data_IF_683018284478
#
_entry.id   IF_683018284478
#
_cell.length_a   1.000
_cell.length_b   1.000
_cell.length_c   1.000
_cell.angle_alpha   90.00
_cell.angle_beta   90.00
_cell.angle_gamma   90.00
#
_symmetry.space_group_name_H-M   'P 1'
#
loop_
_entity.id
_entity.type
_entity.pdbx_description
1 polymer ?
#
# COMPACT_ATOMS: atom_id res chain seq x y z
N UNK A 1 -13.37 5.50 -34.35
CA UNK A 1 -13.07 6.56 -34.46
C UNK A 1 -13.68 7.97 -33.41
N UNK A 2 -14.93 8.21 -33.39
CA UNK A 2 -15.25 9.56 -32.14
C UNK A 2 -15.10 8.84 -30.92
N UNK A 3 -15.22 7.86 -30.50
CA UNK A 3 -15.02 7.23 -29.08
C UNK A 3 -13.44 7.06 -28.90
N UNK A 4 -12.50 7.04 -29.77
CA UNK A 4 -10.95 7.33 -29.79
C UNK A 4 -10.55 8.73 -29.21
N UNK A 5 -11.41 9.59 -30.26
CA UNK A 5 -11.21 11.29 -30.07
C UNK A 5 -11.73 11.77 -28.89
N UNK A 6 -12.79 10.93 -28.15
CA UNK A 6 -13.16 11.30 -26.65
C UNK A 6 -12.34 11.07 -25.19
N UNK A 7 -11.68 9.67 -25.39
CA UNK A 7 -10.79 9.34 -24.64
C UNK A 7 -9.24 10.06 -24.45
N UNK A 8 -9.25 10.47 -26.08
CA UNK A 8 -7.59 10.75 -25.98
C UNK A 8 -8.14 12.74 -25.35
N UNK A 9 -8.81 12.88 -25.66
CA UNK A 9 -9.73 14.31 -24.46
C UNK A 9 -9.44 14.10 -23.51
N UNK A 10 -9.98 13.12 -22.80
CA UNK A 10 -10.26 13.20 -21.63
C UNK A 10 -9.13 12.96 -20.95
N UNK A 11 -8.12 11.67 -21.40
CA UNK A 11 -6.78 11.62 -20.82
C UNK A 11 -5.76 13.00 -20.79
N UNK A 12 -5.72 14.14 -21.83
CA UNK A 12 -4.91 15.25 -21.96
C UNK A 12 -5.68 16.02 -20.90
N UNK A 13 -6.98 16.26 -20.79
CA UNK A 13 -7.51 17.13 -19.29
C UNK A 13 -7.19 16.20 -17.78
N UNK A 14 -7.37 15.27 -17.76
CA UNK A 14 -6.56 14.79 -16.64
C UNK A 14 -5.90 14.67 -16.14
N UNK A 15 -4.07 14.70 -17.49
CA UNK A 15 -3.12 14.91 -16.88
C UNK A 15 -2.57 16.53 -16.92
N UNK A 16 -3.44 17.70 -17.23
CA UNK A 16 -3.34 18.81 -16.99
C UNK A 16 -3.63 19.17 -15.79
N UNK A 17 -4.50 18.74 -15.25
CA UNK A 17 -5.54 18.96 -13.92
C UNK A 17 -4.19 18.56 -12.74
N UNK A 18 -3.91 17.15 -12.98
CA UNK A 18 -2.75 16.78 -12.10
C UNK A 18 -1.43 17.26 -12.10
N UNK A 19 -1.04 17.85 -13.09
CA UNK A 19 0.26 18.87 -13.09
C UNK A 19 -0.07 20.24 -12.80
N UNK A 20 -1.14 20.86 -12.60
CA UNK A 20 -1.71 21.73 -12.02
C UNK A 20 -1.85 21.40 -10.40
N UNK A 21 -2.15 20.53 -10.15
CA UNK A 21 -2.28 19.90 -8.46
C UNK A 21 -0.76 19.90 -7.71
N UNK A 22 0.34 19.24 -9.04
CA UNK A 22 1.82 19.42 -8.59
C UNK A 22 1.94 20.24 -8.04
N UNK A 23 2.10 21.56 -9.03
CA UNK A 23 2.23 22.82 -8.86
C UNK A 23 2.01 23.44 -7.42
N UNK A 24 0.55 23.23 -7.35
CA UNK A 24 0.03 24.06 -6.15
C UNK A 24 0.35 23.31 -4.61
N UNK A 25 1.03 22.15 -5.28
CA UNK A 25 1.76 21.21 -3.84
C UNK A 25 2.89 21.53 -3.46
N UNK A 26 3.83 21.64 -4.64
CA UNK A 26 5.21 22.32 -4.42
C UNK A 26 4.99 24.07 -4.19
N UNK A 27 4.13 24.70 -4.50
CA UNK A 27 3.80 25.75 -4.31
C UNK A 27 3.99 26.34 -2.67
N UNK A 28 3.00 25.35 -1.88
CA UNK A 28 2.55 25.12 -0.45
C UNK A 28 3.83 25.02 0.59
N UNK A 29 4.30 26.15 1.05
CA UNK A 29 5.60 25.96 1.69
C UNK A 29 5.85 25.57 3.06
N UNK A 30 4.35 25.18 3.08
CA UNK A 30 4.21 24.50 5.09
C UNK A 30 4.31 23.01 4.86
N UNK A 31 3.35 22.31 3.43
CA UNK A 31 4.02 21.12 3.53
C UNK A 31 5.48 20.43 3.51
N UNK A 32 5.56 19.57 4.07
CA UNK A 32 6.81 18.79 4.66
C UNK A 32 7.06 17.69 3.80
N UNK A 33 7.44 17.82 2.51
CA UNK A 33 7.44 16.53 1.67
C UNK A 33 8.69 16.27 1.49
N UNK A 34 9.46 15.25 0.94
CA UNK A 34 10.81 14.66 0.70
C UNK A 34 10.51 15.13 -0.84
N UNK A 35 9.48 14.37 -1.54
CA UNK A 35 9.47 14.19 -2.95
C UNK A 35 8.04 14.29 -3.21
N UNK A 36 7.92 14.21 -4.95
CA UNK A 36 6.56 15.01 -5.05
C UNK A 36 6.84 14.33 -6.35
N UNK A 37 5.93 12.92 -6.88
CA UNK A 37 5.65 12.51 -8.23
C UNK A 37 4.74 12.20 -8.63
N UNK A 38 4.24 12.12 -10.74
CA UNK A 38 3.46 11.82 -10.95
C UNK A 38 3.63 11.00 -11.60
N UNK A 39 2.88 10.24 -11.34
CA UNK A 39 2.42 8.54 -12.46
C UNK A 39 1.47 8.20 -12.75
N UNK A 40 1.34 8.49 -13.77
CA UNK A 40 0.14 8.44 -14.71
C UNK A 40 -1.08 9.79 -14.18
N UNK A 41 -2.40 9.17 -14.00
CA UNK A 41 -3.34 10.13 -13.28
C UNK A 41 -3.13 9.93 -11.85
N UNK A 42 -2.26 10.19 -11.29
CA UNK A 42 -1.88 10.12 -9.62
C UNK A 42 -0.86 10.65 -9.57
N UNK A 43 -0.97 11.70 -8.36
CA UNK A 43 0.06 12.25 -7.51
C UNK A 43 0.14 11.05 -6.47
N UNK A 44 2.05 10.88 -6.09
CA UNK A 44 2.43 10.88 -5.21
C UNK A 44 3.46 11.58 -3.79
N UNK A 45 2.96 12.04 -2.94
CA UNK A 45 3.60 12.27 -1.87
C UNK A 45 4.34 11.59 -1.04
N UNK A 46 5.61 11.84 -1.05
CA UNK A 46 6.47 10.89 -0.07
C UNK A 46 7.05 12.17 0.98
N UNK A 47 7.19 11.67 2.51
CA UNK A 47 7.33 12.17 3.85
C UNK A 47 7.78 11.41 4.77
N UNK A 48 8.16 11.94 5.99
CA UNK A 48 8.84 11.32 6.79
C UNK A 48 7.99 11.01 7.74
N UNK A 49 7.44 10.06 8.90
CA UNK A 49 6.88 9.64 10.01
C UNK A 49 6.00 10.95 10.65
N UNK A 50 7.53 11.68 10.90
CA UNK A 50 7.23 12.56 11.95
C UNK A 50 6.54 14.08 11.49
N UNK A 51 6.22 13.99 9.98
CA UNK A 51 5.42 15.15 9.55
C UNK A 51 3.98 15.03 9.02
N UNK A 52 4.10 13.25 8.85
CA UNK A 52 2.69 12.90 8.69
C UNK A 52 1.24 13.52 8.61
N UNK A 53 1.18 13.70 10.56
CA UNK A 53 0.01 14.75 10.83
C UNK A 53 -0.25 15.86 10.66
N UNK A 54 0.59 16.78 10.35
CA UNK A 54 1.23 18.04 10.07
C UNK A 54 0.49 18.20 8.40
N UNK A 55 1.48 17.16 7.33
CA UNK A 55 1.23 17.60 6.28
C UNK A 55 -0.24 17.04 5.76
N UNK A 56 -1.29 16.01 6.05
CA UNK A 56 -2.60 15.64 5.96
C UNK A 56 -3.39 16.86 6.80
N UNK A 57 -3.22 17.04 8.11
CA UNK A 57 -3.92 18.46 8.39
C UNK A 57 -4.12 19.64 7.52
N UNK A 58 -2.95 20.46 6.80
CA UNK A 58 -2.83 20.95 5.95
C UNK A 58 -3.66 20.39 4.67
N UNK A 59 -3.69 19.29 4.40
CA UNK A 59 -4.07 19.13 2.97
C UNK A 59 -5.57 18.44 2.89
N UNK A 60 -6.33 18.48 4.17
CA UNK A 60 -7.61 18.08 4.36
C UNK A 60 -8.34 19.98 4.37
N UNK A 61 -7.79 20.78 5.20
CA UNK A 61 -7.80 22.08 5.75
C UNK A 61 -7.87 23.06 4.66
N UNK A 62 -6.77 22.85 3.92
CA UNK A 62 -6.67 23.96 2.78
C UNK A 62 -7.70 24.26 1.41
N UNK A 63 -8.12 25.57 1.25
CA UNK A 63 -8.85 25.60 0.23
C UNK A 63 -8.94 25.34 -0.63
N UNK A 64 -7.52 25.01 -0.96
CA UNK A 64 -6.81 24.31 -2.12
C UNK A 64 -7.07 23.31 -2.22
N UNK A 65 -6.88 22.13 -1.84
CA UNK A 65 -6.70 20.80 -1.83
C UNK A 65 -8.01 20.16 -1.09
N UNK A 66 -8.70 20.66 0.02
CA UNK A 66 -10.13 19.94 0.58
C UNK A 66 -10.14 18.57 0.45
N UNK A 67 -8.80 17.51 0.97
CA UNK A 67 -9.16 15.85 1.20
C UNK A 67 -9.63 15.61 2.37
N UNK A 68 -10.82 15.63 2.51
CA UNK A 68 -11.69 15.42 3.12
C UNK A 68 -12.21 14.07 3.49
N UNK A 69 -11.74 13.22 2.54
CA UNK A 69 -11.91 11.72 2.72
C UNK A 69 -10.94 11.25 2.65
N UNK A 70 -10.24 10.07 3.70
CA UNK A 70 -9.51 9.31 3.64
C UNK A 70 -10.11 7.60 2.38
N UNK A 71 -9.56 7.31 2.05
CA UNK A 71 -10.30 6.54 1.42
C UNK A 71 -9.59 4.68 1.95
N UNK A 72 -8.49 4.74 2.23
CA UNK A 72 -7.80 4.09 2.49
C UNK A 72 -6.54 4.01 3.00
N UNK A 73 -6.24 2.85 3.82
CA UNK A 73 -4.69 3.28 3.93
C UNK A 73 -3.93 1.56 4.22
N UNK A 74 -2.73 1.38 3.13
CA UNK A 74 -2.29 -0.16 2.50
C UNK A 74 -1.18 -0.09 3.63
N UNK A 75 -0.72 -1.24 3.86
CA UNK A 75 0.54 -1.41 3.87
C UNK A 75 1.35 -2.20 2.98
N UNK A 76 2.97 -2.37 2.67
CA UNK A 76 3.21 -3.01 1.59
C UNK A 76 4.92 -3.24 2.52
N UNK A 77 5.42 -4.46 2.11
CA UNK A 77 6.28 -5.22 2.31
C UNK A 77 7.58 -4.93 1.17
N UNK A 78 8.74 -4.43 1.75
CA UNK A 78 9.87 -4.37 0.97
C UNK A 78 11.28 -5.37 1.51
N UNK A 79 10.91 -6.79 2.16
CA UNK A 79 12.70 -7.03 3.20
C UNK A 79 13.58 -6.58 2.28
N UNK A 80 14.25 -6.67 1.24
CA UNK A 80 14.94 -5.81 0.88
C UNK A 80 15.88 -4.86 1.06
N UNK A 81 14.90 -3.58 1.50
CA UNK A 81 15.12 -2.22 1.81
C UNK A 81 15.45 -2.06 3.90
N UNK A 82 15.90 -1.22 4.03
CA UNK A 82 16.62 -0.84 5.23
C UNK A 82 15.24 -0.57 5.92
N UNK A 83 14.52 0.63 5.34
CA UNK A 83 13.22 1.31 5.76
C UNK A 83 12.19 -0.44 5.07
N UNK A 84 12.04 -1.37 6.02
CA UNK A 84 11.35 -2.70 5.13
C UNK A 84 9.87 -2.11 4.88
N UNK A 85 8.94 -1.09 5.53
CA UNK A 85 7.63 -0.68 5.20
C UNK A 85 7.55 0.54 4.69
N UNK A 86 6.45 0.29 3.74
CA UNK A 86 5.98 1.55 3.13
C UNK A 86 3.97 1.45 3.78
N UNK A 87 3.66 2.40 4.12
CA UNK A 87 2.09 2.72 4.89
C UNK A 87 2.01 4.10 3.70
N UNK A 88 0.74 3.94 2.48
CA UNK A 88 0.10 4.36 1.44
C UNK A 88 -0.95 4.66 2.34
N UNK A 89 -1.55 6.13 2.21
CA UNK A 89 -2.72 6.71 2.41
C UNK A 89 -3.14 7.15 0.97
N UNK A 90 -4.45 6.98 1.14
CA UNK A 90 -4.77 7.17 -0.47
C UNK A 90 -6.27 8.29 0.27
N UNK A 91 -6.14 9.63 -0.33
CA UNK A 91 -7.15 10.39 0.09
C UNK A 91 -7.75 11.20 -1.25
N UNK A 92 -8.93 11.67 -1.15
CA UNK A 92 -9.94 12.02 -2.39
C UNK A 92 -10.58 13.49 -1.72
N UNK A 93 -10.52 14.60 -2.70
CA UNK A 93 -11.16 15.54 -2.22
C UNK A 93 -12.41 15.19 -3.60
N UNK A 94 -13.29 15.72 -2.97
CA UNK A 94 -14.81 14.85 -3.97
C UNK A 94 -15.11 16.94 -4.13
N UNK A 95 -14.93 17.56 -3.94
CA UNK A 95 -14.92 19.59 -4.63
C UNK A 95 -14.28 19.50 -5.55
N UNK A 96 -12.93 19.18 -5.82
CA UNK A 96 -11.75 19.07 -7.18
C UNK A 96 -11.73 18.11 -7.52
N UNK A 97 -12.25 16.83 -7.48
CA UNK A 97 -12.34 15.48 -7.99
C UNK A 97 -10.91 14.89 -8.29
N UNK A 98 -10.13 15.45 -6.95
CA UNK A 98 -8.63 14.88 -6.95
C UNK A 98 -8.54 13.68 -5.82
N UNK A 99 -7.52 12.66 -6.10
CA UNK A 99 -7.26 11.19 -5.64
C UNK A 99 -5.18 12.02 -5.45
N UNK A 100 -5.26 11.71 -4.55
CA UNK A 100 -3.63 11.92 -3.92
C UNK A 100 -3.07 10.00 -3.18
N UNK A 101 -1.91 9.92 -3.50
CA UNK A 101 -1.31 8.80 -2.35
C UNK A 101 -0.06 9.33 -1.38
N UNK A 102 -0.19 9.90 -0.29
CA UNK A 102 0.50 10.11 0.22
C UNK A 102 1.17 8.80 1.12
N UNK A 103 2.51 8.39 1.02
CA UNK A 103 3.75 7.25 1.20
C UNK A 103 4.89 7.77 2.51
N UNK A 104 4.97 7.08 3.33
CA UNK A 104 5.89 7.07 4.06
C UNK A 104 6.76 5.49 4.60
N UNK A 105 7.95 5.90 4.44
CA UNK A 105 8.75 4.45 4.62
C UNK A 105 9.11 4.30 6.01
N UNK A 106 9.12 2.99 6.62
CA UNK A 106 9.47 2.50 8.03
C UNK A 106 10.12 1.87 8.56
N UNK A 107 10.79 1.51 9.30
CA UNK A 107 11.74 0.49 9.56
C UNK A 107 10.87 -0.62 10.77
N UNK A 108 10.59 -1.73 10.76
CA UNK A 108 10.03 -3.12 11.64
C UNK A 108 9.56 -2.60 13.04
N UNK A 109 10.51 -1.87 13.89
CA UNK A 109 10.70 -1.19 15.29
C UNK A 109 10.06 0.50 15.24
N UNK A 110 9.73 1.18 13.93
CA UNK A 110 9.24 2.28 14.20
C UNK A 110 7.84 2.28 14.02
N UNK A 111 7.07 3.10 14.94
CA UNK A 111 5.65 3.02 14.98
C UNK A 111 5.32 4.12 14.31
N UNK A 112 4.12 4.16 13.88
CA UNK A 112 3.69 5.60 12.77
C UNK A 112 2.31 6.01 13.75
N UNK A 113 2.11 7.86 13.64
CA UNK A 113 1.38 7.95 14.45
C UNK A 113 0.09 7.99 13.97
N UNK A 114 -1.39 7.69 14.56
CA UNK A 114 -2.50 7.48 14.35
C UNK A 114 -3.17 8.12 13.42
N UNK A 115 -4.22 8.45 12.67
CA UNK A 115 -5.10 9.64 12.10
C UNK A 115 -6.44 9.37 12.57
N UNK A 116 -6.79 8.76 13.67
CA UNK A 116 -8.18 8.43 13.71
C UNK A 116 -8.82 9.53 14.59
N UNK A 117 -8.40 10.58 15.12
CA UNK A 117 -8.20 11.63 15.34
C UNK A 117 -9.10 12.71 14.13
N UNK A 118 -8.21 12.86 12.84
CA UNK A 118 -8.57 13.56 11.83
C UNK A 118 -9.44 12.84 10.83
N UNK A 119 -9.37 11.44 10.90
CA UNK A 119 -10.36 10.89 9.83
C UNK A 119 -10.76 9.44 11.36
N UNK A 120 -11.76 9.43 11.22
CA UNK A 120 -12.32 8.05 12.21
C UNK A 120 -12.33 6.86 11.39
N UNK A 121 -12.19 7.16 10.14
CA UNK A 121 -12.14 6.00 9.03
C UNK A 121 -10.92 4.75 9.63
N UNK A 122 -9.76 5.79 9.50
CA UNK A 122 -8.60 5.24 9.68
C UNK A 122 -8.64 4.08 10.69
N UNK A 123 -9.35 4.33 11.99
CA UNK A 123 -9.65 3.10 12.86
C UNK A 123 -9.62 1.81 12.51
N UNK A 124 -10.67 1.08 11.93
CA UNK A 124 -10.50 -0.21 11.26
C UNK A 124 -9.48 -0.26 9.94
N UNK A 125 -8.97 0.50 9.08
CA UNK A 125 -7.79 0.31 8.11
C UNK A 125 -6.59 0.69 9.13
N UNK A 126 -6.04 1.10 10.19
CA UNK A 126 -4.66 1.04 10.45
C UNK A 126 -4.80 -0.40 11.13
N UNK A 127 -6.02 -0.79 12.22
CA UNK A 127 -5.67 -2.41 12.66
C UNK A 127 -5.07 -3.69 11.48
N UNK A 128 -6.59 -3.41 10.19
CA UNK A 128 -6.11 -4.29 8.84
C UNK A 128 -4.42 -3.90 8.89
N UNK A 129 -3.99 -2.53 8.42
CA UNK A 129 -2.40 -3.12 7.95
C UNK A 129 -1.74 -3.27 9.50
N UNK A 130 -1.64 -3.08 10.88
CA UNK A 130 -1.59 -3.83 12.12
C UNK A 130 -1.55 -5.12 11.91
N UNK A 131 -2.67 -5.74 11.59
CA UNK A 131 -3.00 -7.21 11.62
C UNK A 131 -2.24 -8.03 10.74
N UNK A 132 -2.33 -7.42 9.32
CA UNK A 132 -1.54 -8.24 7.95
C UNK A 132 -0.02 -7.92 8.61
N UNK A 133 0.83 -6.61 8.98
CA UNK A 133 2.18 -6.50 8.57
C UNK A 133 2.74 -6.15 9.75
N UNK A 134 1.68 -6.22 11.06
CA UNK A 134 2.62 -5.46 12.11
C UNK A 134 2.85 -4.10 12.72
N UNK A 135 2.65 -3.18 11.50
CA UNK A 135 2.91 -1.81 11.44
C UNK A 135 1.82 -1.23 12.93
N UNK A 136 2.63 -0.84 13.62
CA UNK A 136 2.11 -0.21 14.58
C UNK A 136 1.53 1.24 14.96
N UNK A 137 0.72 1.53 15.41
CA UNK A 137 0.17 2.82 15.38
C UNK A 137 0.22 3.30 16.77
N UNK A 138 0.93 4.78 17.11
CA UNK A 138 0.88 5.05 18.33
C UNK A 138 -0.52 5.97 18.51
N UNK A 139 -1.12 5.82 19.68
CA UNK A 139 -2.25 6.38 20.07
C UNK A 139 -3.51 6.05 19.37
N UNK A 140 -3.43 4.43 19.04
CA UNK A 140 -4.40 4.08 17.95
C UNK A 140 -5.87 4.12 19.10
N UNK A 141 -6.65 4.48 19.28
CA UNK A 141 -7.91 4.18 20.34
C UNK A 141 -8.01 2.64 20.66
N UNK A 142 -8.04 1.73 19.64
CA UNK A 142 -8.25 0.39 19.79
C UNK A 142 -7.46 -0.67 18.86
N UNK A 143 -6.19 -0.81 19.27
CA UNK A 143 -5.68 -1.72 17.91
C UNK A 143 -4.97 -3.14 18.39
N UNK A 144 -6.19 -3.75 18.15
CA UNK A 144 -6.27 -5.32 18.00
C UNK A 144 -6.04 -5.82 16.74
N UNK A 145 -6.07 -7.13 16.74
CA UNK A 145 -6.09 -7.54 15.03
C UNK A 145 -7.83 -7.96 14.70
N UNK A 146 -8.09 -7.65 13.48
CA UNK A 146 -9.35 -7.08 13.23
C UNK A 146 -9.87 -8.80 12.30
N UNK A 147 -8.92 -9.26 11.19
CA UNK A 147 -9.17 -10.14 10.46
C UNK A 147 -8.65 -11.39 10.38
N UNK A 148 -7.54 -11.39 11.53
CA UNK A 148 -7.35 -12.37 12.03
C UNK A 148 -7.74 -13.31 13.30
N UNK A 149 -7.56 -14.62 13.45
CA UNK A 149 -8.12 -15.00 15.09
C UNK A 149 -7.32 -14.34 16.09
N UNK A 150 -7.58 -14.64 17.37
CA UNK A 150 -6.95 -13.61 18.29
C UNK A 150 -5.92 -14.72 18.85
N UNK A 151 -5.96 -15.88 18.42
CA UNK A 151 -4.40 -16.92 18.66
C UNK A 151 -3.79 -17.15 17.78
N UNK A 152 -4.52 -16.03 16.42
CA UNK A 152 -3.11 -15.96 15.22
C UNK A 152 -1.94 -15.85 15.70
N UNK A 153 -0.89 -16.22 15.30
CA UNK A 153 0.92 -16.09 15.31
C UNK A 153 1.39 -15.48 14.13
N UNK A 154 1.75 -14.55 13.93
CA UNK A 154 2.46 -13.48 13.06
C UNK A 154 1.47 -12.73 12.14
N UNK A 155 2.44 -12.59 10.54
CA UNK A 155 1.85 -11.13 10.29
C UNK A 155 1.24 -11.81 8.91
N UNK A 156 0.29 -12.25 8.30
CA UNK A 156 0.12 -13.21 7.02
C UNK A 156 0.56 -12.46 5.50
N UNK A 157 0.25 -10.99 5.55
CA UNK A 157 0.96 -10.58 4.30
C UNK A 157 2.43 -10.11 4.50
N UNK A 158 3.17 -10.08 5.71
CA UNK A 158 4.92 -10.31 5.41
C UNK A 158 4.90 -11.16 4.27
N UNK A 159 6.43 -10.94 3.32
CA UNK A 159 6.72 -11.73 2.56
C UNK A 159 7.62 -12.82 3.22
N UNK A 160 7.97 -12.95 4.71
CA UNK A 160 8.59 -13.51 5.05
C UNK A 160 7.47 -14.79 5.75
N UNK A 161 6.01 -14.42 5.81
CA UNK A 161 5.01 -15.53 6.51
C UNK A 161 4.88 -16.46 4.69
N UNK A 162 5.06 -17.67 5.54
CA UNK A 162 4.72 -18.78 4.82
C UNK A 162 3.59 -18.93 4.01
N UNK A 163 3.10 -19.40 2.87
CA UNK A 163 2.16 -18.98 2.45
C UNK A 163 0.73 -19.56 2.62
N UNK A 164 1.05 -20.94 3.30
CA UNK A 164 0.13 -22.15 3.63
C UNK A 164 -0.33 -21.98 4.91
N UNK A 165 0.61 -20.69 5.69
CA UNK A 165 0.62 -20.45 7.79
C UNK A 165 0.77 -21.98 8.15
N UNK A 166 1.18 -21.71 9.32
CA UNK A 166 1.56 -22.84 10.48
C UNK A 166 0.32 -23.65 10.82
N UNK A 167 -0.87 -22.99 10.50
CA UNK A 167 -2.18 -23.73 11.74
C UNK A 167 -3.23 -23.76 10.61
N UNK A 168 -3.82 -24.84 10.60
CA UNK A 168 -5.28 -24.88 9.70
C UNK A 168 -6.71 -24.91 10.73
N UNK A 169 -7.57 -24.48 10.23
CA UNK A 169 -8.68 -24.36 11.17
C UNK A 169 -9.88 -25.24 10.61
N UNK A 170 -10.40 -26.13 11.03
CA UNK A 170 -11.22 -27.13 10.61
C UNK A 170 -12.21 -27.30 11.47
N UNK A 171 -13.54 -27.74 11.43
CA UNK A 171 -14.77 -28.37 12.41
C UNK A 171 -14.55 -29.89 12.31
N UNK A 172 -14.73 -30.37 13.77
CA UNK A 172 -14.52 -31.66 13.85
C UNK A 172 -16.14 -31.92 14.80
N UNK A 173 -16.54 -33.01 13.75
CA UNK A 173 -17.73 -33.92 14.15
C UNK A 173 -17.90 -34.12 15.14
N UNK A 174 -16.67 -34.68 15.32
CA UNK A 174 -16.46 -35.51 17.07
C UNK A 174 -16.51 -35.14 18.24
N UNK A 175 -15.73 -33.55 18.24
CA UNK A 175 -15.57 -32.58 18.94
C UNK A 175 -17.19 -31.77 19.02
N UNK A 176 -17.34 -31.78 18.04
CA UNK A 176 -18.69 -30.41 18.01
C UNK A 176 -18.34 -28.98 18.15
N UNK A 177 -16.91 -28.69 17.74
CA UNK A 177 -16.23 -27.54 17.55
C UNK A 177 -15.32 -27.53 16.49
N UNK A 178 -14.94 -25.96 16.36
CA UNK A 178 -13.45 -25.93 15.45
C UNK A 178 -12.45 -26.33 16.65
N UNK A 179 -11.38 -26.79 15.68
CA UNK A 179 -10.02 -27.38 16.42
C UNK A 179 -9.08 -26.54 15.37
N UNK A 180 -7.75 -26.27 15.75
CA UNK A 180 -6.79 -25.70 14.95
C UNK A 180 -5.78 -26.75 15.28
N UNK A 181 -5.11 -27.48 13.84
CA UNK A 181 -3.76 -28.61 13.62
C UNK A 181 -3.19 -27.90 12.97
N UNK A 182 -1.69 -28.33 12.76
CA UNK A 182 -0.35 -28.13 11.65
C UNK A 182 -0.93 -28.57 10.72
N UNK A 183 -0.74 -27.59 9.78
CA UNK A 183 -0.74 -27.72 8.55
C UNK A 183 0.17 -28.83 7.84
N UNK A 184 -1.05 -29.86 7.17
CA UNK A 184 -1.23 -31.03 6.57
C UNK A 184 -1.38 -30.95 5.07
N UNK A 185 -0.78 -30.47 4.27
CA UNK A 185 -0.83 -30.49 2.66
C UNK A 185 -1.20 -31.99 2.14
N UNK A 186 -2.07 -32.17 1.31
CA UNK A 186 -2.48 -33.35 0.51
C UNK A 186 -1.37 -33.45 -0.35
N UNK A 187 -1.33 -32.47 -0.71
CA UNK A 187 0.05 -32.66 -1.96
C UNK A 187 0.99 -31.60 -1.60
N UNK A 188 2.55 -31.44 -1.36
CA UNK A 188 3.54 -30.74 -1.66
C UNK A 188 3.32 -29.22 -2.34
N UNK A 189 3.69 -28.49 -2.27
CA UNK A 189 4.13 -27.06 -2.78
C UNK A 189 4.85 -27.25 -3.91
N UNK A 190 4.26 -27.25 -5.25
CA UNK A 190 5.13 -27.22 -6.39
C UNK A 190 5.65 -26.11 -6.38
N UNK A 191 6.57 -25.46 -7.00
CA UNK A 191 7.71 -24.23 -7.18
C UNK A 191 7.26 -24.30 -8.79
N UNK A 192 6.58 -23.33 -9.20
CA UNK A 192 6.05 -23.30 -10.99
C UNK A 192 6.78 -22.49 -11.57
N UNK A 193 7.73 -22.88 -12.35
CA UNK A 193 8.42 -22.18 -13.60
C UNK A 193 7.33 -21.47 -14.20
N UNK A 194 6.75 -20.20 -14.52
CA UNK A 194 6.07 -19.36 -15.10
C UNK A 194 6.57 -19.23 -16.24
N UNK A 195 7.58 -19.43 -16.17
CA UNK A 195 8.28 -19.25 -17.68
C UNK A 195 7.92 -20.49 -19.03
N UNK A 196 7.43 -19.61 -20.09
CA UNK A 196 6.98 -20.43 -21.36
C UNK A 196 8.46 -20.75 -21.69
N UNK A 197 8.54 -21.97 -21.86
CA UNK A 197 9.56 -22.90 -22.94
C UNK A 197 10.02 -22.13 -24.09
N UNK A 198 8.48 -21.25 -24.40
CA UNK A 198 8.80 -20.59 -25.89
C UNK A 198 9.71 -19.34 -25.68
N UNK A 199 9.16 -18.43 -24.69
CA UNK A 199 9.23 -17.24 -24.13
C UNK A 199 10.69 -17.21 -23.36
N UNK A 200 11.29 -17.84 -23.23
CA UNK A 200 12.24 -18.29 -21.96
C UNK A 200 13.59 -17.97 -23.17
N UNK A 201 13.32 -18.12 -23.93
CA UNK A 201 14.48 -18.57 -25.11
C UNK A 201 14.71 -16.97 -25.63
N UNK A 202 13.74 -16.40 -25.50
CA UNK A 202 13.52 -14.86 -26.14
C UNK A 202 14.33 -14.16 -24.84
N UNK A 203 14.13 -13.78 -23.97
CA UNK A 203 14.62 -13.40 -22.57
C UNK A 203 15.99 -13.79 -22.34
N UNK A 204 16.62 -14.71 -22.57
CA UNK A 204 18.11 -15.29 -22.71
C UNK A 204 18.69 -14.52 -23.51
N UNK A 205 18.01 -14.53 -25.02
CA UNK A 205 19.10 -13.66 -25.82
C UNK A 205 19.19 -12.26 -25.55
N UNK A 206 17.75 -11.81 -24.90
CA UNK A 206 18.01 -10.65 -24.66
C UNK A 206 18.87 -9.78 -23.76
N UNK A 207 19.40 -11.01 -22.64
CA UNK A 207 20.23 -10.75 -21.66
C UNK A 207 21.38 -11.22 -22.08
N UNK A 208 21.80 -11.67 -23.12
CA UNK A 208 22.90 -12.29 -23.51
C UNK A 208 22.96 -10.59 -24.61
N UNK A 209 22.60 -10.46 -25.06
CA UNK A 209 23.10 -9.28 -26.10
C UNK A 209 23.03 -8.01 -25.54
N UNK A 210 22.75 -7.81 -24.14
CA UNK A 210 23.30 -6.47 -23.31
C UNK A 210 24.40 -6.71 -22.59
N UNK A 211 25.25 -8.31 -22.32
CA UNK A 211 26.14 -8.38 -22.16
C UNK A 211 27.10 -8.09 -22.77
N UNK A 212 27.02 -8.25 -24.19
CA UNK A 212 27.89 -8.36 -25.39
C UNK A 212 27.93 -7.03 -25.66
N UNK A 213 26.89 -6.21 -25.62
CA UNK A 213 26.70 -4.44 -25.75
C UNK A 213 27.39 -3.45 -24.81
N UNK A 214 27.97 -4.34 -23.44
CA UNK A 214 28.69 -3.69 -22.45
C UNK A 214 30.33 -4.14 -22.38
N UNK A 215 30.86 -5.19 -23.22
CA UNK A 215 32.18 -5.33 -23.66
C UNK A 215 33.26 -4.67 -24.97
#
# INVERSE_FOLDING_TARGET
SKKNKKRRKSSTLMSEIYQNLKKLVLEKKELKLKEVDLTHDNLILNCDVDNIIHNIDILKRSPEFKFRQLIDILGVDYPQQSKRFEVIYLFLSHENNFRISLKIKIGDEEIVPTLTDIFPSANWQEREVFDMYGIRFADHPDLRRILTDYEFEGYPLRKDFPLTGYKEVRYSAEHQKVIYEPVKLAQDYRDFNFESPWEGSEYIKKEQDKVEEKK
#
